data_IF_931170848370
#
_entry.id   IF_931170848370
#
_cell.length_a   1.000
_cell.length_b   1.000
_cell.length_c   1.000
_cell.angle_alpha   90.00
_cell.angle_beta   90.00
_cell.angle_gamma   90.00
#
_symmetry.space_group_name_H-M   'P 1'
#
loop_
_entity.id
_entity.type
_entity.pdbx_description
1 polymer ?
#
# COMPACT_ATOMS: atom_id res chain seq x y z
N UNK A 1 -10.04 -20.31 14.70
CA UNK A 1 -9.15 -20.00 15.38
C UNK A 1 -8.33 -18.29 14.70
N UNK A 2 -8.21 -17.56 15.40
CA UNK A 2 -8.02 -16.04 14.76
C UNK A 2 -6.80 -15.62 15.35
N UNK A 3 -5.84 -16.26 14.31
CA UNK A 3 -4.51 -15.96 14.33
C UNK A 3 -4.14 -14.58 14.30
N UNK A 4 -3.71 -13.64 15.05
CA UNK A 4 -3.71 -12.40 14.94
C UNK A 4 -2.08 -12.58 14.80
N UNK A 5 -1.78 -11.36 13.49
CA UNK A 5 -0.11 -11.56 13.17
C UNK A 5 0.42 -10.32 14.49
N UNK A 6 0.34 -10.92 16.04
CA UNK A 6 0.85 -10.30 16.97
C UNK A 6 1.94 -10.87 16.77
N UNK A 7 3.41 -10.29 16.60
CA UNK A 7 4.76 -10.81 16.55
C UNK A 7 5.09 -9.78 17.52
N UNK A 8 6.01 -10.43 18.28
CA UNK A 8 6.55 -9.40 20.09
C UNK A 8 7.42 -8.39 19.48
N UNK A 9 7.71 -7.32 19.80
CA UNK A 9 8.62 -6.74 19.00
C UNK A 9 9.96 -6.81 19.04
N UNK A 10 10.25 -8.09 19.98
CA UNK A 10 11.76 -8.35 19.66
C UNK A 10 12.15 -9.18 18.68
N UNK A 11 11.29 -9.32 17.90
CA UNK A 11 11.37 -10.02 16.33
C UNK A 11 10.99 -8.97 15.49
N UNK A 12 11.17 -7.76 15.39
CA UNK A 12 11.07 -7.02 14.66
C UNK A 12 12.97 -6.48 14.42
N UNK A 13 13.43 -7.18 13.34
CA UNK A 13 14.67 -6.89 13.23
C UNK A 13 14.81 -4.94 13.32
N UNK A 14 15.92 -4.30 13.38
CA UNK A 14 16.00 -2.82 12.62
C UNK A 14 16.36 -2.92 11.24
N UNK A 15 16.13 -2.22 10.30
CA UNK A 15 16.32 -2.15 8.60
C UNK A 15 18.08 -1.82 8.91
N UNK A 16 18.16 -2.28 8.12
CA UNK A 16 20.14 -1.83 7.52
C UNK A 16 19.87 -1.90 6.51
N UNK A 17 20.08 -0.76 6.08
CA UNK A 17 20.92 -0.44 4.81
C UNK A 17 21.47 -1.50 3.87
N UNK A 18 21.92 -1.92 2.96
CA UNK A 18 22.64 -2.94 2.65
C UNK A 18 24.38 -1.74 2.75
N UNK A 19 25.06 -2.72 3.37
CA UNK A 19 26.48 -2.12 3.55
C UNK A 19 27.15 -1.27 2.49
N UNK A 20 26.59 -2.11 0.91
CA UNK A 20 27.23 -1.79 -0.28
C UNK A 20 26.54 -1.17 -0.95
N UNK A 21 25.63 -0.54 -0.36
CA UNK A 21 24.55 0.55 -1.54
C UNK A 21 24.03 0.24 -2.60
N UNK A 22 23.92 -1.14 -2.44
CA UNK A 22 23.24 -1.57 -4.20
C UNK A 22 21.60 -1.40 -4.12
N UNK A 23 20.81 -1.10 -2.67
CA UNK A 23 19.69 -0.59 -2.68
C UNK A 23 19.83 0.83 -3.41
N UNK A 24 18.90 1.02 -4.72
CA UNK A 24 18.42 1.70 -5.25
C UNK A 24 17.48 2.98 -3.73
N UNK A 25 17.73 4.30 -3.82
CA UNK A 25 17.55 5.02 -2.95
C UNK A 25 15.85 5.30 -3.51
N UNK A 26 15.47 4.76 -1.92
CA UNK A 26 13.73 4.99 -2.35
C UNK A 26 13.08 6.38 -2.94
N UNK A 27 12.70 6.59 -3.28
CA UNK A 27 11.53 7.99 -3.34
C UNK A 27 11.35 9.15 -2.00
N UNK A 28 11.55 9.90 -1.99
CA UNK A 28 11.17 11.12 -0.96
C UNK A 28 9.79 10.87 -0.82
N UNK A 29 9.07 11.11 0.58
CA UNK A 29 7.42 10.96 -0.07
C UNK A 29 7.55 12.61 -0.55
N UNK A 30 6.51 13.05 -1.45
CA UNK A 30 5.49 13.83 -1.60
C UNK A 30 5.03 14.84 -0.44
N UNK A 31 5.07 15.37 -0.14
CA UNK A 31 4.43 16.36 1.15
C UNK A 31 3.41 17.44 0.76
N UNK A 32 2.34 17.14 1.04
CA UNK A 32 1.11 18.57 0.80
C UNK A 32 0.97 19.41 1.20
N UNK A 33 0.10 20.74 0.96
CA UNK A 33 -0.05 21.79 1.62
C UNK A 33 -0.12 21.98 2.73
N UNK A 34 -1.21 20.80 3.60
CA UNK A 34 -1.86 20.57 4.41
C UNK A 34 -0.40 19.58 5.40
N UNK A 35 1.06 19.08 4.80
CA UNK A 35 1.94 18.77 5.73
C UNK A 35 1.42 17.41 5.79
N UNK A 36 0.58 16.74 4.97
CA UNK A 36 0.19 15.11 5.07
C UNK A 36 1.78 14.44 3.98
N UNK A 37 1.90 12.85 4.00
CA UNK A 37 2.94 12.77 3.13
C UNK A 37 1.93 11.53 2.31
N UNK A 38 2.27 11.67 0.84
CA UNK A 38 2.17 11.20 -0.24
C UNK A 38 3.21 10.62 -0.81
N UNK A 39 2.67 9.42 -1.42
CA UNK A 39 3.48 8.21 -2.02
C UNK A 39 3.25 8.09 -3.38
N UNK A 40 3.76 8.04 -4.73
CA UNK A 40 3.32 7.91 -6.19
C UNK A 40 2.64 6.26 -5.99
N UNK A 41 1.58 5.79 -6.78
CA UNK A 41 0.97 4.86 -6.70
C UNK A 41 1.49 4.22 -8.69
N UNK A 42 2.30 3.21 -8.15
CA UNK A 42 2.65 2.47 -9.77
C UNK A 42 1.79 1.56 -10.47
N UNK A 43 1.17 0.69 -9.17
CA UNK A 43 0.13 -0.23 -9.69
C UNK A 43 -0.68 -1.31 -8.86
N UNK A 44 -1.92 -1.09 -8.73
CA UNK A 44 -2.64 -1.84 -7.91
C UNK A 44 -2.41 -3.28 -8.27
N UNK A 45 -1.95 -4.05 -7.29
CA UNK A 45 -2.08 -5.25 -7.65
C UNK A 45 -3.18 -6.60 -7.31
N UNK A 46 -4.01 -5.87 -6.20
CA UNK A 46 -5.44 -6.87 -5.48
C UNK A 46 -6.11 -5.36 -4.76
N UNK A 47 -7.21 -5.52 -4.54
CA UNK A 47 -8.89 -5.56 -4.13
C UNK A 47 -8.93 -6.31 -3.25
N UNK A 48 -9.93 -5.90 -1.68
CA UNK A 48 -10.59 -6.35 -0.85
C UNK A 48 -11.32 -6.05 0.23
N UNK A 49 -12.31 -6.31 0.80
CA UNK A 49 -13.66 -5.88 1.76
C UNK A 49 -12.03 -6.19 3.09
N UNK A 50 -12.48 -5.18 3.81
CA UNK A 50 -11.75 -5.11 5.09
C UNK A 50 -12.65 -4.62 6.02
N UNK A 51 -13.20 -5.29 7.33
CA UNK A 51 -13.55 -4.65 8.39
C UNK A 51 -14.71 -5.45 8.63
N UNK A 52 -16.00 -4.49 9.61
CA UNK A 52 -17.23 -5.34 9.89
C UNK A 52 -18.48 -4.36 10.04
N UNK A 53 -19.78 -4.82 9.32
CA UNK A 53 -20.35 -3.83 10.20
C UNK A 53 -20.71 -3.04 9.13
N UNK A 54 -20.98 -1.97 9.40
CA UNK A 54 -20.70 -0.44 9.24
C UNK A 54 -19.45 0.50 9.00
N UNK A 55 -18.25 -0.62 9.10
CA UNK A 55 -17.03 -0.07 8.83
C UNK A 55 -16.01 -1.33 8.12
N UNK A 56 -17.47 -1.94 7.05
CA UNK A 56 -16.60 -2.86 5.86
C UNK A 56 -16.17 -1.50 4.96
N UNK A 57 -14.90 -1.61 5.13
CA UNK A 57 -14.45 -0.79 3.29
C UNK A 57 -13.13 -1.76 2.76
N UNK A 58 -13.56 -0.77 1.47
CA UNK A 58 -12.35 -1.43 0.22
C UNK A 58 -10.96 -0.95 0.85
N UNK A 59 -10.06 -2.09 0.47
CA UNK A 59 -8.59 -2.00 0.58
C UNK A 59 -8.04 -2.42 -0.48
N UNK A 60 -6.88 -1.68 -1.51
CA UNK A 60 -6.14 -1.90 -2.10
C UNK A 60 -4.75 -2.18 -1.86
N UNK A 61 -3.99 -3.38 -2.49
CA UNK A 61 -2.37 -3.79 -2.18
C UNK A 61 -1.77 -2.84 -3.09
N UNK A 62 -1.11 -1.76 -2.68
CA UNK A 62 -0.25 -0.70 -3.54
C UNK A 62 1.28 -1.08 -3.85
N UNK A 63 1.52 -1.54 -4.99
CA UNK A 63 3.00 -1.06 -5.90
C UNK A 63 3.35 0.17 -5.86
N UNK A 64 4.56 0.89 -4.62
CA UNK A 64 4.26 2.07 -4.71
C UNK A 64 5.82 2.30 -5.83
N UNK A 65 5.89 3.38 -6.76
CA UNK A 65 6.82 3.71 -7.65
C UNK A 65 8.11 3.73 -7.13
N UNK A 66 8.97 3.25 -7.30
CA UNK A 66 10.55 3.07 -7.18
C UNK A 66 10.97 2.24 -5.75
N UNK A 67 9.71 1.63 -4.99
CA UNK A 67 9.81 0.44 -3.86
C UNK A 67 10.31 -0.39 -4.28
N UNK A 68 11.06 -1.73 -3.85
CA UNK A 68 10.42 -3.06 -4.01
C UNK A 68 9.06 -3.89 -3.93
N UNK A 69 9.03 -4.82 -3.99
CA UNK A 69 7.85 -5.60 -3.79
C UNK A 69 7.55 -5.95 -2.32
N UNK A 70 8.48 -5.87 -1.31
CA UNK A 70 8.65 -5.77 -0.08
C UNK A 70 8.24 -4.66 0.81
N UNK A 71 7.87 -3.61 0.05
CA UNK A 71 7.08 -2.22 0.55
C UNK A 71 6.22 -2.25 0.11
N UNK A 72 5.55 -3.44 -0.61
CA UNK A 72 3.80 -2.77 -1.03
C UNK A 72 3.18 -3.28 0.36
N UNK A 73 1.93 -2.24 0.60
CA UNK A 73 0.92 -2.10 1.78
C UNK A 73 -0.49 -2.21 1.49
N UNK A 74 -1.18 -2.38 2.21
CA UNK A 74 -2.66 -2.41 1.87
C UNK A 74 -3.48 -1.00 2.21
N UNK A 75 -3.80 -0.14 1.70
CA UNK A 75 -4.12 1.06 2.21
C UNK A 75 -5.76 0.98 1.87
N UNK A 76 -6.75 1.74 2.42
CA UNK A 76 -7.96 2.19 2.58
C UNK A 76 -8.24 2.39 1.06
N UNK A 77 -9.04 2.36 0.60
CA UNK A 77 -9.63 2.91 -0.63
C UNK A 77 -9.66 4.75 -0.72
N UNK A 78 -10.46 5.29 0.48
CA UNK A 78 -10.09 6.86 1.14
C UNK A 78 -8.88 7.48 1.07
N UNK A 79 -7.60 6.35 1.15
CA UNK A 79 -6.37 6.96 1.40
C UNK A 79 -5.76 7.09 -0.37
N UNK A 80 -6.55 5.80 -1.00
CA UNK A 80 -5.81 6.23 -2.75
C UNK A 80 -6.69 7.24 -3.60
N UNK A 81 -7.39 7.63 -3.58
CA UNK A 81 -8.55 9.01 -4.05
C UNK A 81 -7.66 9.83 -4.95
N UNK A 82 -6.36 10.09 -4.71
CA UNK A 82 -5.32 10.91 -5.72
C UNK A 82 -4.78 10.00 -6.93
N UNK A 83 -5.00 8.47 -7.05
CA UNK A 83 -4.54 7.50 -7.89
C UNK A 83 -5.85 7.00 -8.79
N UNK A 84 -6.71 7.62 -9.66
CA UNK A 84 -8.05 7.60 -9.93
C UNK A 84 -7.32 6.87 -11.33
N UNK A 85 -6.15 7.17 -12.02
CA UNK A 85 -6.03 6.56 -13.45
C UNK A 85 -5.54 4.84 -12.68
N UNK A 86 -4.65 4.69 -11.45
CA UNK A 86 -4.15 3.20 -11.42
C UNK A 86 -5.83 2.41 -10.99
N UNK A 87 -6.57 3.13 -10.52
CA UNK A 87 -7.85 2.60 -9.53
C UNK A 87 -8.65 2.18 -11.01
N UNK A 88 -8.90 2.99 -12.32
CA UNK A 88 -9.38 2.56 -13.65
C UNK A 88 -8.62 1.67 -13.97
N UNK A 89 -7.42 1.23 -14.29
CA UNK A 89 -6.27 0.66 -15.09
C UNK A 89 -6.85 -0.89 -14.21
N UNK A 90 -6.64 -1.08 -13.10
CA UNK A 90 -7.27 -2.23 -12.35
C UNK A 90 -8.08 -2.68 -12.39
N UNK A 91 -9.10 -1.96 -11.86
CA UNK A 91 -10.78 -2.81 -12.55
C UNK A 91 -11.23 -2.75 -13.64
N UNK A 92 -10.20 -2.52 -14.67
CA UNK A 92 -10.44 -2.29 -16.35
C UNK A 92 -9.59 -3.95 -16.67
N UNK A 93 -8.78 -4.09 -15.99
CA UNK A 93 -7.89 -5.27 -16.15
C UNK A 93 -8.96 -6.75 -14.81
N UNK A 94 -9.19 -6.73 -13.99
CA UNK A 94 -10.02 -7.34 -13.21
C UNK A 94 -11.32 -6.90 -12.70
N UNK A 95 -12.42 -7.38 -13.67
CA UNK A 95 -13.41 -6.52 -13.83
C UNK A 95 -14.36 -7.18 -12.63
N UNK A 96 -14.03 -8.36 -11.65
CA UNK A 96 -14.46 -8.99 -10.37
C UNK A 96 -13.93 -8.89 -9.64
N UNK A 97 -13.52 -7.69 -9.50
CA UNK A 97 -12.43 -7.13 -8.29
C UNK A 97 -13.30 -5.97 -7.49
N UNK A 98 -13.05 -6.20 -6.12
CA UNK A 98 -13.97 -5.70 -5.12
C UNK A 98 -13.45 -3.87 -5.32
N UNK A 99 -14.72 -2.92 -6.59
CA UNK A 99 -14.21 -2.14 -6.98
C UNK A 99 -15.25 -0.97 -6.19
N UNK A 100 -15.22 0.42 -5.76
CA UNK A 100 -16.20 1.26 -5.45
C UNK A 100 -17.95 1.46 -5.77
#
# INVERSE_FOLDING_TARGET
MRIHPVFHINLLQKFHPDPHGRDPPQPPPIITEEGEEEYEVEEILDSKWKGRGKNKKIWYLIKWVGYDAGSNSWEPADNVGNAEEAIQDFHKKFPEAVGP
#
